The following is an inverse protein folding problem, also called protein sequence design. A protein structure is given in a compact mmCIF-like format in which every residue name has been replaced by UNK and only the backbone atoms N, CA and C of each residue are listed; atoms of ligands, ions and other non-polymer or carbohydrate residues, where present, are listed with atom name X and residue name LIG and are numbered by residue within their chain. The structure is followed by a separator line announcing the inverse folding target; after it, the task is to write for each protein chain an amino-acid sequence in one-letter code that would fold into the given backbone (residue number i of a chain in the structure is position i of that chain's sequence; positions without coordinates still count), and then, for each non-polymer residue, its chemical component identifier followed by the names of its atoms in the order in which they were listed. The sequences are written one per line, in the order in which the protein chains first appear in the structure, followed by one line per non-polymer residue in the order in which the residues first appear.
data_IF_201218754502
#
_entry.id   IF_201218754502
#
_cell.length_a   1.000
_cell.length_b   1.000
_cell.length_c   1.000
_cell.angle_alpha   90.00
_cell.angle_beta   90.00
_cell.angle_gamma   90.00
#
_symmetry.space_group_name_H-M   'P 1'
#
loop_
_entity.id
_entity.type
_entity.pdbx_description
1 polymer ?
#
# COMPACT_ATOMS: atom_id res chain seq x y z
N UNK A 1 3.47 26.69 -5.07
CA UNK A 1 4.01 25.48 -4.30
C UNK A 1 4.18 25.43 -3.09
N UNK A 2 3.28 25.08 -1.76
CA UNK A 2 3.23 25.41 -0.66
C UNK A 2 3.87 24.22 -0.12
N UNK A 3 4.39 23.51 0.47
CA UNK A 3 5.62 22.56 0.81
C UNK A 3 5.13 22.64 2.89
N UNK A 4 3.68 21.62 3.34
CA UNK A 4 3.34 21.24 4.78
C UNK A 4 4.38 20.52 4.76
N UNK A 5 4.90 20.76 5.59
CA UNK A 5 6.05 19.70 7.14
C UNK A 5 5.60 19.47 7.70
N UNK A 6 5.05 18.17 8.00
CA UNK A 6 4.66 17.43 9.26
C UNK A 6 5.74 17.38 9.84
N UNK A 7 5.80 17.42 11.46
CA UNK A 7 6.76 17.02 12.01
C UNK A 7 6.47 15.66 12.52
N UNK A 8 7.69 14.90 12.17
CA UNK A 8 7.61 13.58 11.59
C UNK A 8 7.71 13.02 13.90
N UNK A 9 7.87 11.56 13.85
CA UNK A 9 7.64 11.15 15.29
C UNK A 9 8.55 11.04 16.23
N UNK A 10 9.67 11.30 15.78
CA UNK A 10 10.38 11.94 16.85
C UNK A 10 10.51 13.42 17.20
N UNK A 11 10.16 14.03 16.26
CA UNK A 11 10.17 15.83 16.80
C UNK A 11 8.56 16.06 17.41
N UNK A 12 7.84 15.36 17.12
CA UNK A 12 7.06 15.50 17.60
C UNK A 12 7.10 14.78 19.47
N UNK A 13 7.66 13.84 19.81
CA UNK A 13 8.11 13.60 21.27
C UNK A 13 9.55 14.07 21.44
N UNK A 14 10.05 15.24 21.03
CA UNK A 14 11.22 15.70 21.10
C UNK A 14 12.67 14.97 21.68
N UNK A 15 12.34 13.63 20.72
CA UNK A 15 13.37 12.74 20.99
C UNK A 15 14.47 12.95 19.90
N UNK A 16 15.67 12.86 20.38
CA UNK A 16 17.03 13.46 19.19
C UNK A 16 17.54 11.82 18.27
N UNK A 17 17.08 11.86 17.12
CA UNK A 17 17.38 10.95 15.91
C UNK A 17 18.62 10.34 16.15
N UNK A 18 19.37 10.88 16.97
CA UNK A 18 20.62 10.09 17.52
C UNK A 18 20.56 9.01 18.81
N UNK A 19 19.27 9.06 19.58
CA UNK A 19 18.85 8.57 20.64
C UNK A 19 17.90 7.14 19.59
N UNK A 20 17.40 7.32 18.34
CA UNK A 20 17.37 5.77 17.55
C UNK A 20 17.71 5.60 16.69
N UNK A 21 18.23 4.10 17.02
CA UNK A 21 19.11 3.07 16.64
C UNK A 21 18.43 2.88 15.31
N UNK A 22 17.13 3.21 15.03
CA UNK A 22 16.76 2.64 13.34
C UNK A 22 15.43 3.50 13.48
N UNK A 23 15.06 4.19 12.27
CA UNK A 23 13.93 4.62 11.89
C UNK A 23 13.25 3.88 10.84
N UNK A 24 12.23 3.43 10.31
CA UNK A 24 11.81 2.77 9.17
C UNK A 24 10.21 3.27 9.03
N UNK A 25 9.96 3.27 8.00
CA UNK A 25 9.36 3.92 7.46
C UNK A 25 8.57 3.13 6.19
N UNK A 26 7.17 3.42 6.05
CA UNK A 26 6.54 2.54 4.92
C UNK A 26 6.38 3.60 3.83
N UNK A 27 6.53 3.81 2.69
CA UNK A 27 5.98 4.84 1.80
C UNK A 27 4.83 4.55 0.76
N UNK A 28 4.16 3.86 1.30
CA UNK A 28 2.70 3.20 0.86
C UNK A 28 1.54 4.20 1.82
N UNK A 29 1.97 5.13 2.51
CA UNK A 29 0.78 5.58 3.78
C UNK A 29 1.08 7.03 3.24
N UNK A 30 2.14 7.91 3.24
CA UNK A 30 2.20 9.34 2.88
C UNK A 30 2.72 9.71 1.99
N UNK A 31 3.19 8.82 1.49
CA UNK A 31 3.87 9.08 -0.04
C UNK A 31 2.77 8.39 -1.15
N UNK A 32 2.02 7.93 -0.94
CA UNK A 32 1.51 7.16 -1.76
C UNK A 32 2.00 6.29 -3.41
N UNK A 33 3.72 5.66 -2.49
CA UNK A 33 4.45 5.58 -3.31
C UNK A 33 4.45 3.80 -2.74
N UNK A 34 5.26 2.68 -3.62
CA UNK A 34 5.31 1.54 -2.87
C UNK A 34 7.07 1.47 -2.15
N UNK A 35 6.92 0.45 -1.54
CA UNK A 35 7.78 0.26 -0.69
C UNK A 35 7.93 0.58 0.60
N UNK A 36 9.25 0.57 1.68
CA UNK A 36 9.56 1.61 2.72
C UNK A 36 11.26 1.51 2.89
N UNK A 37 11.61 2.29 3.18
CA UNK A 37 13.08 3.29 3.85
C UNK A 37 13.35 2.34 5.28
N UNK A 38 14.76 2.09 5.55
CA UNK A 38 15.26 1.96 6.54
C UNK A 38 16.36 2.75 6.91
N UNK A 39 16.54 3.87 8.09
CA UNK A 39 17.08 4.98 8.11
C UNK A 39 18.26 4.65 9.52
N UNK A 40 19.08 4.85 9.89
CA UNK A 40 20.03 4.75 10.86
C UNK A 40 21.36 4.87 10.71
N UNK A 41 22.01 4.41 11.78
CA UNK A 41 23.51 4.18 11.83
C UNK A 41 24.26 3.85 11.13
N UNK A 42 25.35 3.75 10.14
CA UNK A 42 25.61 3.08 8.84
C UNK A 42 25.95 2.04 9.01
N UNK A 43 26.29 1.48 10.42
CA UNK A 43 26.75 0.13 10.22
C UNK A 43 25.40 -0.92 10.66
N UNK A 44 23.62 -0.08 11.15
CA UNK A 44 22.63 -0.71 11.13
C UNK A 44 22.02 -1.03 9.97
N UNK A 45 22.19 0.04 9.22
CA UNK A 45 21.97 0.32 7.65
C UNK A 45 22.66 -0.55 6.70
N UNK A 46 24.02 -1.18 6.66
CA UNK A 46 24.79 -1.54 5.66
C UNK A 46 24.41 -3.11 6.28
N UNK A 47 24.46 -3.27 7.51
CA UNK A 47 23.64 -4.97 7.96
C UNK A 47 22.74 -5.15 7.52
N UNK A 48 21.36 -3.91 7.05
CA UNK A 48 19.74 -4.75 7.35
C UNK A 48 20.33 -4.87 5.55
N UNK A 49 21.34 -4.20 4.76
CA UNK A 49 21.91 -4.01 3.28
C UNK A 49 22.77 -5.39 2.95
N UNK A 50 22.90 -6.21 3.21
CA UNK A 50 23.80 -7.44 3.57
C UNK A 50 23.20 -8.97 3.90
N UNK A 51 21.96 -8.51 4.94
CA UNK A 51 21.60 -9.58 5.27
C UNK A 51 19.72 -9.47 4.85
N UNK A 52 19.66 -8.58 4.26
CA UNK A 52 18.00 -8.30 3.68
C UNK A 52 17.87 -9.02 2.36
N UNK A 53 17.50 -10.20 2.67
CA UNK A 53 16.94 -10.94 1.20
C UNK A 53 16.23 -10.63 0.66
N UNK A 54 15.32 -9.79 0.94
CA UNK A 54 14.32 -8.73 0.18
C UNK A 54 14.72 -7.71 -0.82
N UNK A 55 16.28 -7.36 0.03
CA UNK A 55 16.95 -6.54 -0.89
C UNK A 55 17.75 -7.88 -2.59
N UNK A 56 17.89 -8.84 -2.33
CA UNK A 56 18.91 -9.62 -2.45
C UNK A 56 17.96 -10.18 -3.60
N UNK A 57 16.41 -10.73 -3.07
CA UNK A 57 15.60 -10.84 -4.49
C UNK A 57 14.85 -9.78 -5.39
N UNK A 58 15.05 -8.50 -4.86
CA UNK A 58 15.14 -7.21 -5.59
C UNK A 58 16.03 -7.32 -6.83
N UNK A 59 17.23 -7.64 -6.64
CA UNK A 59 18.25 -7.25 -7.35
C UNK A 59 18.33 -8.93 -7.93
N UNK A 60 17.89 -9.78 -7.86
CA UNK A 60 18.14 -11.21 -8.73
C UNK A 60 17.12 -10.91 -9.56
N UNK A 61 16.01 -10.45 -9.28
CA UNK A 61 14.76 -10.26 -10.50
C UNK A 61 14.53 -9.10 -10.13
N UNK A 62 14.85 -8.11 -11.03
CA UNK A 62 14.66 -6.80 -11.17
C UNK A 62 12.87 -6.86 -11.89
N UNK A 63 13.01 -7.76 -12.95
CA UNK A 63 11.71 -7.96 -13.79
C UNK A 63 10.06 -8.23 -13.36
N UNK A 64 10.69 -8.70 -11.72
CA UNK A 64 9.60 -8.58 -10.33
C UNK A 64 8.79 -7.06 -10.49
N UNK A 65 9.60 -6.47 -10.71
CA UNK A 65 8.76 -5.02 -9.95
C UNK A 65 8.10 -4.78 -11.51
N UNK A 66 8.26 -4.93 -12.84
CA UNK A 66 7.92 -4.43 -13.76
C UNK A 66 6.70 -4.92 -13.59
N UNK A 67 6.45 -6.52 -13.65
CA UNK A 67 5.29 -7.11 -13.64
C UNK A 67 4.37 -7.39 -12.10
N UNK A 68 4.76 -6.38 -11.21
CA UNK A 68 3.69 -6.48 -10.39
C UNK A 68 3.14 -4.74 -10.60
N UNK A 69 3.79 -3.66 -11.27
CA UNK A 69 3.54 -2.86 -11.89
C UNK A 69 2.38 -3.23 -12.79
N UNK A 70 2.69 -3.84 -14.21
CA UNK A 70 2.22 -4.16 -14.44
C UNK A 70 0.65 -5.20 -14.14
N UNK A 71 0.60 -5.16 -13.30
CA UNK A 71 -0.65 -6.46 -12.82
C UNK A 71 -1.14 -5.35 -12.11
N UNK A 72 -0.58 -4.22 -11.46
CA UNK A 72 -1.26 -2.99 -10.51
C UNK A 72 -2.15 -2.78 -11.74
N UNK A 73 -1.73 -2.35 -12.94
CA UNK A 73 -2.52 -1.11 -13.76
C UNK A 73 -3.50 -2.09 -13.85
N UNK A 74 -2.92 -3.41 -14.57
CA UNK A 74 -4.41 -3.81 -15.27
C UNK A 74 -5.32 -4.20 -14.09
N UNK A 75 -5.31 -4.61 -12.82
CA UNK A 75 -6.35 -4.54 -12.06
C UNK A 75 -7.05 -3.17 -11.62
N UNK A 76 -6.65 -2.30 -11.36
CA UNK A 76 -6.70 -1.07 -11.48
C UNK A 76 -7.57 -0.72 -12.36
N UNK A 77 -7.48 -0.40 -14.14
CA UNK A 77 -7.76 0.29 -14.79
C UNK A 77 -8.90 -0.77 -15.31
N UNK A 78 -9.04 -2.16 -14.60
CA UNK A 78 -10.09 -3.16 -14.90
C UNK A 78 -11.18 -2.88 -14.18
N UNK A 79 -10.97 -2.53 -13.23
CA UNK A 79 -12.13 -2.64 -11.76
C UNK A 79 -12.30 -1.11 -11.99
N UNK A 80 -11.86 0.45 -12.38
CA UNK A 80 -12.61 0.76 -12.77
C UNK A 80 -13.29 0.63 -13.57
N UNK A 81 -12.97 0.23 -14.50
CA UNK A 81 -14.36 0.07 -15.72
C UNK A 81 -15.51 -0.50 -15.57
N UNK A 82 -15.27 -1.92 -14.12
CA UNK A 82 -15.80 -2.54 -13.79
C UNK A 82 -17.38 -2.26 -13.08
N UNK A 83 -16.53 -1.24 -12.42
CA UNK A 83 -17.38 -0.52 -11.47
C UNK A 83 -18.12 1.24 -12.37
N UNK A 84 -17.73 1.37 -12.84
CA UNK A 84 -18.61 2.20 -13.71
C UNK A 84 -20.07 1.83 -14.14
N UNK A 85 -21.28 3.32 -13.04
CA UNK A 85 -22.32 3.10 -13.20
C UNK A 85 -22.65 1.61 -12.12
N UNK A 86 -22.07 1.46 -11.33
CA UNK A 86 -22.08 0.92 -9.82
C UNK A 86 -22.07 1.79 -8.66
N UNK A 87 -22.55 0.81 -7.25
CA UNK A 87 -22.58 2.32 -6.31
C UNK A 87 -20.89 1.66 -5.94
N UNK A 88 -20.56 1.26 -6.17
CA UNK A 88 -18.37 1.11 -5.84
C UNK A 88 -18.11 2.13 -6.39
N UNK A 89 -16.93 2.53 -5.77
CA UNK A 89 -16.58 4.07 -5.99
C UNK A 89 -15.45 3.91 -5.86
N UNK A 90 -14.21 3.75 -6.78
CA UNK A 90 -12.57 3.75 -6.64
C UNK A 90 -12.30 4.70 -6.38
N UNK A 91 -11.45 5.09 -5.34
CA UNK A 91 -11.15 6.51 -4.53
C UNK A 91 -9.52 6.73 -5.50
N UNK A 92 -9.68 7.49 -6.20
CA UNK A 92 -8.03 8.00 -7.30
C UNK A 92 -7.21 7.86 -6.03
N UNK A 93 -7.65 9.10 -4.66
CA UNK A 93 -6.63 9.20 -3.85
C UNK A 93 -7.09 8.87 -2.42
N UNK A 94 -6.77 8.38 -1.40
CA UNK A 94 -7.31 8.06 -0.32
C UNK A 94 -6.78 7.34 0.52
N UNK A 95 -6.39 7.86 2.01
CA UNK A 95 -5.89 7.06 2.79
C UNK A 95 -7.02 5.94 3.62
N UNK A 96 -6.61 4.51 3.53
CA UNK A 96 -7.09 3.90 4.41
C UNK A 96 -6.65 3.60 5.65
N UNK A 97 -7.48 3.99 6.73
CA UNK A 97 -6.45 4.04 8.15
C UNK A 97 -7.65 2.55 7.97
N UNK A 98 -6.70 1.45 8.37
CA UNK A 98 -7.49 -0.16 8.99
C UNK A 98 -6.67 0.66 10.44
N UNK A 99 -7.98 0.27 11.55
CA UNK A 99 -7.35 0.66 12.86
C UNK A 99 -7.89 -0.86 13.77
N UNK A 100 -6.98 -1.62 14.40
CA UNK A 100 -7.78 -2.56 15.40
C UNK A 100 -8.49 -2.03 16.11
N UNK A 101 -9.35 -2.48 16.62
CA UNK A 101 -10.03 -1.87 17.56
C UNK A 101 -9.73 -1.73 19.34
N UNK A 102 -8.78 -1.49 20.02
CA UNK A 102 -7.88 -1.50 20.75
C UNK A 102 -8.67 -0.96 22.43
N UNK A 103 -9.58 -0.18 22.10
CA UNK A 103 -10.87 0.49 22.95
C UNK A 103 -12.16 -0.03 22.65
N UNK A 104 -13.01 0.22 23.90
CA UNK A 104 -14.53 0.37 23.35
C UNK A 104 -14.95 2.17 23.10
N UNK A 105 -13.79 2.78 23.72
CA UNK A 105 -14.53 4.36 23.27
C UNK A 105 -14.14 4.52 21.83
N UNK A 106 -13.22 4.32 21.23
CA UNK A 106 -12.83 4.53 19.85
C UNK A 106 -14.25 4.26 18.59
N UNK A 107 -15.01 5.55 18.76
CA UNK A 107 -16.38 5.76 18.18
C UNK A 107 -15.72 6.14 16.57
N UNK A 108 -15.25 5.67 15.74
CA UNK A 108 -14.47 5.74 14.29
C UNK A 108 -14.68 4.44 13.74
N UNK A 109 -15.96 4.10 12.93
CA UNK A 109 -16.38 3.25 12.49
C UNK A 109 -15.90 3.76 10.56
N UNK A 110 -14.72 2.95 10.09
CA UNK A 110 -14.63 3.33 8.69
C UNK A 110 -15.51 3.17 7.90
N UNK A 111 -15.61 3.66 6.98
CA UNK A 111 -16.62 3.28 5.50
C UNK A 111 -16.41 2.03 5.13
N UNK A 112 -17.02 1.00 5.11
CA UNK A 112 -16.97 -0.70 4.25
C UNK A 112 -16.03 -0.35 3.42
N UNK A 113 -14.70 -0.73 3.08
CA UNK A 113 -14.14 -0.99 2.08
C UNK A 113 -13.14 -1.81 1.72
N UNK A 114 -13.20 -2.49 0.77
CA UNK A 114 -11.97 -3.77 0.23
C UNK A 114 -10.74 -3.20 -0.26
N UNK A 115 -9.69 -3.87 0.52
CA UNK A 115 -8.13 -3.59 -0.10
C UNK A 115 -7.81 -4.84 -0.76
N UNK A 116 -7.19 -4.75 -1.63
CA UNK A 116 -6.70 -5.57 -2.71
C UNK A 116 -5.40 -5.78 -3.01
N UNK A 117 -4.68 -6.33 -3.33
CA UNK A 117 -3.29 -6.68 -2.60
C UNK A 117 -2.66 -7.43 -4.25
N UNK A 118 -2.14 -6.95 -4.81
CA UNK A 118 -1.75 -7.55 -6.16
C UNK A 118 -0.10 -7.91 -6.54
N UNK A 119 0.06 -9.47 -6.60
CA UNK A 119 1.29 -9.50 -6.20
C UNK A 119 1.99 -9.88 -8.04
N UNK A 120 3.16 -9.79 -7.78
CA UNK A 120 4.03 -10.13 -9.64
C UNK A 120 4.19 -11.80 -10.04
N UNK A 121 3.40 -12.72 -9.08
CA UNK A 121 3.18 -13.96 -9.18
C UNK A 121 2.15 -14.01 -10.00
N UNK A 122 0.87 -12.73 -9.68
CA UNK A 122 -0.22 -13.60 -10.20
C UNK A 122 -0.21 -13.33 -12.01
N UNK A 123 -1.05 -14.58 -12.88
CA UNK A 123 -1.31 -14.44 -14.03
C UNK A 123 -2.30 -13.81 -14.43
N UNK A 124 -2.16 -12.97 -15.70
CA UNK A 124 -3.00 -12.30 -16.35
C UNK A 124 -4.50 -13.06 -16.27
N UNK A 125 -4.47 -13.94 -16.67
CA UNK A 125 -5.83 -14.93 -16.66
C UNK A 125 -6.70 -14.49 -15.36
N UNK A 126 -5.82 -15.54 -14.20
CA UNK A 126 -6.20 -15.03 -13.27
C UNK A 126 -6.82 -13.45 -12.50
N UNK A 127 -5.88 -12.56 -12.76
CA UNK A 127 -6.37 -11.03 -12.92
C UNK A 127 -7.78 -10.86 -13.48
N UNK A 128 -7.78 -10.90 -14.26
CA UNK A 128 -8.81 -11.14 -15.65
C UNK A 128 -10.16 -11.91 -15.59
N UNK A 129 -10.30 -12.67 -15.00
CA UNK A 129 -10.88 -13.51 -14.46
C UNK A 129 -11.97 -13.12 -13.03
N UNK A 130 -10.70 -12.43 -12.19
CA UNK A 130 -10.82 -11.68 -11.06
C UNK A 130 -11.94 -10.36 -11.43
N UNK A 131 -11.63 -9.45 -12.46
CA UNK A 131 -12.30 -8.85 -13.25
C UNK A 131 -13.59 -8.70 -13.13
N UNK A 132 -13.80 -9.92 -14.36
CA UNK A 132 -15.04 -10.08 -14.56
C UNK A 132 -15.79 -10.92 -13.56
N UNK A 133 -15.53 -11.52 -12.06
CA UNK A 133 -16.24 -11.77 -11.03
C UNK A 133 -16.81 -10.72 -10.29
N UNK A 134 -16.31 -9.54 -10.20
CA UNK A 134 -16.07 -8.04 -9.71
C UNK A 134 -16.69 -7.87 -10.38
N UNK A 135 -16.92 -7.57 -11.20
CA UNK A 135 -18.10 -7.06 -12.17
C UNK A 135 -19.22 -7.56 -12.16
N UNK A 136 -19.75 -8.60 -12.27
CA UNK A 136 -20.80 -9.46 -11.82
C UNK A 136 -21.34 -9.39 -10.68
N UNK A 137 -20.69 -9.56 -9.92
CA UNK A 137 -21.11 -8.84 -8.36
C UNK A 137 -21.33 -7.64 -8.25
N UNK A 138 -20.67 -6.57 -8.68
CA UNK A 138 -21.29 -5.35 -8.50
C UNK A 138 -22.54 -4.88 -9.17
N UNK A 139 -22.73 -5.63 -10.23
CA UNK A 139 -23.78 -5.35 -10.75
C UNK A 139 -25.49 -5.99 -10.04
N UNK A 140 -25.28 -7.30 -9.52
CA UNK A 140 -25.84 -7.78 -8.60
C UNK A 140 -26.10 -7.04 -7.03
N UNK A 141 -24.90 -6.54 -6.68
CA UNK A 141 -25.81 -5.49 -5.58
C UNK A 141 -26.10 -4.58 -5.81
N UNK A 142 -26.38 -3.77 -7.18
CA UNK A 142 -26.80 -2.57 -8.01
C UNK A 142 -28.57 -3.11 -7.65
N UNK A 143 -28.52 -4.22 -8.14
CA UNK A 143 -29.90 -4.37 -8.57
C UNK A 143 -30.76 -4.83 -6.91
N UNK A 144 -30.19 -5.08 -5.81
CA UNK A 144 -30.81 -5.04 -4.18
C UNK A 144 -30.76 -3.39 -3.86
#
# INVERSE_FOLDING_TARGET
MVTVVFPGVTEHFGIDVADCDMIVGSLEHALSSTGGFCAGRTFVVYHQRLCGKGLDIINNDPERLVRLRQNSELISAGLRKAFEGTRFVMRDRGYLLSRAPYHPEESFTPKSSIRLSVQSEMLRDELTAFIEAMKEEAQQVNKL
#
